data_IF_445455925525
#
_entry.id   IF_445455925525
#
_cell.length_a   1.000
_cell.length_b   1.000
_cell.length_c   1.000
_cell.angle_alpha   90.00
_cell.angle_beta   90.00
_cell.angle_gamma   90.00
#
_symmetry.space_group_name_H-M   'P 1'
#
loop_
_entity.id
_entity.type
_entity.pdbx_description
1 polymer ?
#
# COMPACT_ATOMS: atom_id res chain seq x y z
N UNK A 1 -11.01 12.38 35.04
CA UNK A 1 -11.57 10.60 35.71
C UNK A 1 -12.86 11.43 34.95
N UNK A 2 -13.15 10.13 34.17
CA UNK A 2 -14.65 10.57 33.24
C UNK A 2 -15.51 9.53 34.13
N UNK A 3 -17.50 9.66 34.15
CA UNK A 3 -17.98 8.91 34.69
C UNK A 3 -18.03 7.35 34.10
N UNK A 4 -17.15 7.10 32.85
CA UNK A 4 -17.09 5.81 32.47
C UNK A 4 -16.09 4.89 33.28
N UNK A 5 -15.18 6.13 33.62
CA UNK A 5 -13.91 5.15 34.49
C UNK A 5 -14.33 4.98 35.97
N UNK A 6 -15.55 5.26 36.21
CA UNK A 6 -16.33 5.19 37.77
C UNK A 6 -17.17 3.91 38.10
N UNK A 7 -17.70 3.56 36.40
CA UNK A 7 -19.16 2.82 36.84
C UNK A 7 -18.85 1.98 35.40
N UNK A 8 -17.98 0.52 35.73
CA UNK A 8 -17.61 0.20 34.38
C UNK A 8 -18.89 -0.23 33.48
N UNK A 9 -19.88 -0.62 34.32
CA UNK A 9 -21.00 -1.42 34.02
C UNK A 9 -22.06 -0.19 33.00
N UNK A 10 -21.49 1.26 32.63
CA UNK A 10 -22.10 1.80 31.91
C UNK A 10 -21.21 1.71 30.45
N UNK A 11 -19.90 1.56 30.40
CA UNK A 11 -18.92 1.22 29.97
C UNK A 11 -19.12 0.22 28.68
N UNK A 12 -19.78 -0.81 29.13
CA UNK A 12 -20.28 -1.97 28.38
C UNK A 12 -21.56 -1.74 27.62
N UNK A 13 -22.53 -0.48 28.09
CA UNK A 13 -23.90 -0.14 27.36
C UNK A 13 -23.83 0.76 26.54
N UNK A 14 -21.94 1.38 26.11
CA UNK A 14 -21.67 2.59 25.09
C UNK A 14 -20.93 1.70 23.79
N UNK A 15 -21.98 1.70 22.51
CA UNK A 15 -21.26 1.07 21.49
C UNK A 15 -19.67 1.93 21.47
N UNK A 16 -18.83 0.84 20.81
CA UNK A 16 -17.47 1.26 20.67
C UNK A 16 -17.41 1.63 20.24
N UNK A 17 -16.91 3.30 19.86
CA UNK A 17 -16.13 3.96 19.15
C UNK A 17 -14.44 3.62 18.17
N UNK A 18 -14.75 2.99 17.29
CA UNK A 18 -13.49 2.62 16.02
C UNK A 18 -12.86 4.43 15.52
N UNK A 19 -11.82 4.21 15.66
CA UNK A 19 -11.29 5.95 14.98
C UNK A 19 -11.05 5.62 13.61
N UNK A 20 -11.84 5.94 12.62
CA UNK A 20 -11.61 6.13 11.22
C UNK A 20 -10.28 6.83 10.62
N UNK A 21 -9.78 7.18 10.96
CA UNK A 21 -8.31 7.25 10.47
C UNK A 21 -7.73 5.90 10.66
N UNK A 22 -7.93 4.85 11.46
CA UNK A 22 -6.77 3.70 11.76
C UNK A 22 -8.33 2.66 11.37
N UNK A 23 -9.27 1.68 11.42
CA UNK A 23 -10.38 1.83 11.30
C UNK A 23 -10.81 1.45 9.49
N UNK A 24 -11.54 0.80 9.17
CA UNK A 24 -12.05 0.61 8.25
C UNK A 24 -13.58 2.12 8.49
N UNK A 25 -14.07 2.42 7.86
CA UNK A 25 -14.89 3.52 8.03
C UNK A 25 -16.58 2.87 8.61
N UNK A 26 -16.90 1.71 7.83
CA UNK A 26 -18.21 1.03 8.64
C UNK A 26 -17.63 0.22 9.97
N UNK A 27 -16.58 0.33 10.46
CA UNK A 27 -16.19 -0.22 11.29
C UNK A 27 -17.33 -0.08 12.51
N UNK A 28 -18.00 -0.62 13.69
CA UNK A 28 -18.51 -0.50 14.45
C UNK A 28 -18.49 -1.50 15.71
N UNK A 29 -19.65 -1.24 16.30
CA UNK A 29 -19.58 -3.18 17.39
C UNK A 29 -21.55 -2.91 17.62
N UNK A 30 -21.65 -4.02 17.38
CA UNK A 30 -22.97 -4.60 17.47
C UNK A 30 -23.50 -4.67 19.11
N UNK A 31 -24.61 -4.89 19.64
CA UNK A 31 -25.37 -4.73 21.09
C UNK A 31 -24.73 -6.13 21.73
N UNK A 32 -23.79 -7.11 21.25
CA UNK A 32 -23.46 -7.61 21.86
C UNK A 32 -21.74 -7.97 21.92
N UNK A 33 -21.21 -6.69 21.64
CA UNK A 33 -20.04 -6.47 21.62
C UNK A 33 -18.82 -6.91 20.65
N UNK A 34 -19.63 -7.26 19.62
CA UNK A 34 -18.74 -8.30 18.47
C UNK A 34 -17.98 -6.75 17.70
N UNK A 35 -16.94 -6.90 17.12
CA UNK A 35 -16.84 -5.71 15.93
C UNK A 35 -17.39 -6.59 14.59
N UNK A 36 -17.92 -5.45 13.52
CA UNK A 36 -18.29 -5.26 12.61
C UNK A 36 -17.81 -4.82 11.51
N UNK A 37 -17.52 -4.74 10.55
CA UNK A 37 -16.97 -4.22 9.29
C UNK A 37 -17.95 -4.31 7.93
N UNK A 38 -18.04 -3.50 7.54
CA UNK A 38 -19.20 -3.81 6.51
C UNK A 38 -20.92 -4.11 6.68
N UNK A 39 -20.91 -4.07 7.89
CA UNK A 39 -22.24 -4.64 8.27
C UNK A 39 -21.96 -6.56 8.53
N UNK A 40 -20.51 -6.60 8.88
CA UNK A 40 -20.53 -8.23 9.03
C UNK A 40 -19.56 -8.17 10.38
N UNK A 41 -19.96 -8.81 11.26
CA UNK A 41 -19.52 -9.29 12.55
C UNK A 41 -18.46 -10.40 12.13
N UNK A 42 -17.76 -9.91 12.46
CA UNK A 42 -15.96 -9.99 12.29
C UNK A 42 -15.84 -11.90 12.93
N UNK A 43 -16.39 -12.53 13.52
CA UNK A 43 -16.78 -13.65 14.40
C UNK A 43 -17.19 -14.79 13.42
N UNK A 44 -18.49 -14.40 12.46
CA UNK A 44 -19.27 -14.83 11.67
C UNK A 44 -18.04 -14.86 10.42
N UNK A 45 -17.13 -13.87 9.94
CA UNK A 45 -16.03 -14.68 9.18
C UNK A 45 -14.92 -15.50 9.68
N UNK A 46 -14.73 -15.43 11.01
CA UNK A 46 -13.62 -15.93 11.44
C UNK A 46 -14.47 -17.23 11.73
N UNK A 47 -15.85 -17.98 11.62
CA UNK A 47 -15.79 -19.06 12.06
C UNK A 47 -16.74 -19.84 10.58
N UNK A 48 -16.84 -19.12 9.51
CA UNK A 48 -17.03 -19.60 8.21
C UNK A 48 -15.55 -19.29 7.33
N UNK A 49 -14.31 -18.54 7.36
CA UNK A 49 -13.53 -19.30 6.72
C UNK A 49 -12.11 -19.04 7.96
N UNK A 50 -12.31 -19.44 8.59
CA UNK A 50 -10.83 -19.68 9.86
C UNK A 50 -10.46 -18.47 10.06
N UNK A 51 -9.54 -18.78 10.99
CA UNK A 51 -8.24 -17.89 11.26
C UNK A 51 -6.96 -18.28 11.43
N UNK A 52 -5.68 -17.78 10.71
CA UNK A 52 -5.64 -15.95 10.47
C UNK A 52 -7.17 -16.00 9.13
N UNK A 53 -7.04 -14.56 8.98
CA UNK A 53 -8.25 -14.29 7.91
C UNK A 53 -7.58 -12.79 7.32
N UNK A 54 -7.60 -12.33 6.43
CA UNK A 54 -7.57 -11.32 5.69
C UNK A 54 -9.44 -10.95 5.26
N UNK A 55 -9.69 -9.54 5.47
CA UNK A 55 -10.97 -9.06 5.52
C UNK A 55 -10.76 -7.66 5.13
N UNK A 56 -10.94 -7.46 3.76
CA UNK A 56 -11.42 -6.26 3.08
C UNK A 56 -12.61 -5.35 2.98
N UNK A 57 -12.59 -4.53 3.20
CA UNK A 57 -14.20 -3.65 3.50
C UNK A 57 -14.15 -3.19 1.90
N UNK A 58 -14.56 -3.22 0.95
CA UNK A 58 -15.34 -3.04 -0.41
C UNK A 58 -15.69 -1.62 -0.59
N UNK A 59 -16.78 -1.11 0.39
CA UNK A 59 -17.31 0.14 0.26
C UNK A 59 -15.78 0.65 0.96
N UNK A 60 -15.43 0.71 1.77
CA UNK A 60 -14.28 1.84 2.24
C UNK A 60 -13.17 1.70 1.13
N UNK A 61 -12.63 1.04 0.79
CA UNK A 61 -11.40 0.93 -0.56
C UNK A 61 -11.82 1.66 -1.81
N UNK A 62 -12.95 1.31 -2.43
CA UNK A 62 -13.95 2.45 -3.07
C UNK A 62 -14.23 4.06 -2.76
N UNK A 63 -14.89 4.18 -1.78
CA UNK A 63 -14.75 5.21 -1.02
C UNK A 63 -13.82 6.19 -1.10
N UNK A 64 -12.61 5.52 -0.97
CA UNK A 64 -10.81 6.43 -0.62
C UNK A 64 -11.10 6.54 -2.03
N UNK A 65 -11.09 5.45 -2.90
CA UNK A 65 -10.51 5.86 -4.37
C UNK A 65 -11.41 7.02 -5.13
N UNK A 66 -12.26 6.94 -4.68
CA UNK A 66 -13.65 7.91 -5.09
C UNK A 66 -12.59 9.40 -4.45
N UNK A 67 -12.26 9.64 -3.33
CA UNK A 67 -12.19 10.63 -2.66
C UNK A 67 -10.93 10.75 -3.44
N UNK A 68 -9.65 10.65 -3.75
CA UNK A 68 -8.45 10.61 -4.21
C UNK A 68 -8.96 11.46 -5.81
N UNK A 69 -10.10 11.05 -6.62
CA UNK A 69 -10.45 11.51 -7.94
C UNK A 69 -10.87 12.66 -7.66
N UNK A 70 -11.98 13.08 -6.60
CA UNK A 70 -12.40 13.92 -6.06
C UNK A 70 -11.69 15.02 -5.68
N UNK A 71 -10.83 15.01 -5.12
CA UNK A 71 -9.78 15.87 -4.76
C UNK A 71 -9.03 16.31 -5.54
N UNK A 72 -8.33 15.71 -6.42
CA UNK A 72 -7.03 15.74 -7.56
C UNK A 72 -7.67 15.56 -8.63
N UNK A 73 -8.42 16.66 -8.79
CA UNK A 73 -9.64 16.55 -10.22
C UNK A 73 -8.91 16.63 -11.19
N UNK A 74 -7.63 17.53 -11.64
CA UNK A 74 -6.57 17.59 -12.90
C UNK A 74 -4.99 16.74 -12.65
N UNK A 75 -5.43 15.53 -11.99
CA UNK A 75 -4.18 14.52 -11.51
C UNK A 75 -4.91 13.15 -12.22
N UNK A 76 -3.81 12.27 -12.84
CA UNK A 76 -4.53 10.84 -13.06
C UNK A 76 -4.35 10.18 -11.97
N UNK A 77 -4.74 9.36 -11.26
CA UNK A 77 -5.12 8.92 -10.59
C UNK A 77 -4.53 6.97 -10.45
N UNK A 78 -3.81 6.88 -10.34
CA UNK A 78 -3.25 5.05 -10.75
C UNK A 78 -3.08 4.27 -9.40
N UNK A 79 -3.78 3.15 -9.34
CA UNK A 79 -3.42 2.32 -8.36
C UNK A 79 -2.56 1.53 -8.03
N UNK A 80 -1.45 1.91 -7.21
CA UNK A 80 -0.71 1.09 -6.92
C UNK A 80 -0.64 -0.49 -6.37
N UNK A 81 -1.25 -1.37 -7.07
CA UNK A 81 -1.20 -2.75 -7.71
C UNK A 81 -0.43 -3.76 -6.22
N UNK A 82 0.92 -3.54 -6.23
CA UNK A 82 1.88 -4.04 -5.02
C UNK A 82 1.15 -3.93 -3.89
N UNK A 83 0.04 -2.96 -3.36
CA UNK A 83 -0.20 -2.80 -1.88
C UNK A 83 -0.94 -3.97 -1.50
N UNK A 84 -2.41 -3.84 -3.02
CA UNK A 84 -3.20 -5.58 -2.75
C UNK A 84 -3.75 -5.28 -3.95
N UNK A 85 -3.69 -6.83 -4.88
CA UNK A 85 -3.76 -6.87 -5.93
C UNK A 85 -4.36 -8.06 -5.95
N UNK A 86 -5.76 -8.37 -6.60
CA UNK A 86 -6.97 -9.40 -6.99
C UNK A 86 -7.51 -9.09 -7.95
N UNK A 87 -8.11 -9.93 -8.92
CA UNK A 87 -8.99 -9.36 -10.58
C UNK A 87 -10.29 -9.06 -9.41
N UNK A 88 -10.69 -9.03 -8.02
CA UNK A 88 -11.79 -8.46 -7.47
C UNK A 88 -11.04 -6.53 -7.08
N UNK A 89 -10.11 -6.33 -6.53
CA UNK A 89 -9.75 -5.10 -6.17
C UNK A 89 -9.05 -4.44 -7.49
N UNK A 90 -8.50 -4.78 -8.87
CA UNK A 90 -8.41 -4.46 -10.17
C UNK A 90 -9.75 -4.07 -10.60
N UNK A 91 -10.49 -4.83 -10.36
CA UNK A 91 -12.13 -4.07 -10.98
C UNK A 91 -12.45 -3.51 -10.28
N UNK A 92 -12.84 -3.06 -8.85
CA UNK A 92 -13.12 -2.09 -8.07
C UNK A 92 -12.27 -0.87 -8.75
N UNK A 93 -10.72 -1.13 -8.44
CA UNK A 93 -10.19 0.44 -9.15
C UNK A 93 -10.74 1.02 -10.26
N UNK A 94 -10.72 -0.23 -11.44
CA UNK A 94 -11.09 0.19 -13.01
C UNK A 94 -12.56 1.22 -12.72
N UNK A 95 -13.57 0.39 -12.15
CA UNK A 95 -15.13 1.44 -11.99
C UNK A 95 -15.18 2.52 -11.30
N UNK A 96 -14.36 2.10 -10.59
CA UNK A 96 -13.70 3.94 -9.55
C UNK A 96 -12.86 4.83 -10.86
N UNK A 97 -12.73 4.42 -12.00
CA UNK A 97 -11.98 5.25 -12.81
C UNK A 97 -10.59 5.54 -12.83
N UNK A 98 -10.05 4.10 -11.28
CA UNK A 98 -8.26 4.15 -11.16
C UNK A 98 -7.98 4.06 -12.80
N UNK A 99 -6.33 4.40 -13.17
CA UNK A 99 -5.59 3.05 -13.91
C UNK A 99 -4.64 2.01 -12.50
N UNK A 100 -3.95 1.36 -13.16
CA UNK A 100 -3.18 0.00 -12.31
C UNK A 100 -1.25 0.66 -12.44
N UNK A 101 -1.02 0.40 -11.41
CA UNK A 101 0.43 0.58 -11.27
C UNK A 101 0.51 -1.36 -11.27
N UNK A 102 1.15 -1.67 -12.05
CA UNK A 102 1.77 -3.02 -11.58
C UNK A 102 2.96 -3.27 -11.89
N UNK A 103 3.88 -4.16 -10.79
CA UNK A 103 5.44 -4.28 -11.36
C UNK A 103 5.63 -5.84 -11.28
N UNK A 104 5.24 -6.45 -11.99
CA UNK A 104 5.58 -7.93 -12.55
C UNK A 104 4.45 -8.53 -13.52
N UNK A 105 4.69 -9.50 -14.03
CA UNK A 105 3.88 -10.33 -14.82
C UNK A 105 2.38 -10.62 -13.82
N UNK A 106 2.69 -11.38 -13.26
CA UNK A 106 1.84 -11.74 -11.97
C UNK A 106 1.03 -11.16 -11.90
N UNK A 107 1.15 -9.54 -11.40
CA UNK A 107 0.36 -7.94 -11.16
C UNK A 107 -0.52 -8.01 -12.30
N UNK A 108 0.09 -7.72 -13.93
CA UNK A 108 -0.22 -7.36 -15.22
C UNK A 108 -1.12 -8.38 -15.48
N UNK A 109 -0.85 -9.96 -15.25
CA UNK A 109 -2.38 -10.82 -15.20
C UNK A 109 -3.36 -10.72 -14.86
N UNK A 110 -3.36 -10.67 -13.22
CA UNK A 110 -4.41 -9.90 -12.36
C UNK A 110 -5.22 -9.27 -12.77
N UNK A 111 -4.57 -8.19 -13.43
CA UNK A 111 -5.21 -6.70 -14.29
C UNK A 111 -5.96 -6.79 -14.92
N UNK A 112 -4.96 -7.35 -16.21
CA UNK A 112 -6.35 -8.18 -17.30
C UNK A 112 -6.89 -8.65 -17.13
N UNK A 113 -7.10 -9.59 -16.09
CA UNK A 113 -7.85 -10.81 -15.20
C UNK A 113 -9.00 -9.35 -14.96
N UNK A 114 -8.83 -8.60 -14.18
CA UNK A 114 -9.88 -8.09 -13.76
C UNK A 114 -10.65 -7.17 -14.76
N UNK A 115 -10.12 -6.96 -15.61
CA UNK A 115 -10.92 -6.38 -17.27
C UNK A 115 -10.52 -4.97 -16.93
N UNK A 116 -9.13 -4.71 -16.40
CA UNK A 116 -8.46 -3.37 -16.54
C UNK A 116 -7.58 -3.07 -18.22
N UNK A 117 -8.06 -1.91 -18.75
CA UNK A 117 -7.71 -1.75 -20.02
C UNK A 117 -6.15 -1.40 -20.06
N UNK A 118 -5.34 -2.67 -21.11
CA UNK A 118 -3.65 -2.17 -21.06
C UNK A 118 -3.39 -0.85 -20.58
N UNK A 119 -3.85 0.22 -21.62
CA UNK A 119 -3.72 1.36 -22.06
C UNK A 119 -3.53 2.32 -20.97
N UNK A 120 -4.10 2.25 -19.92
CA UNK A 120 -4.46 2.30 -18.62
C UNK A 120 -3.30 2.35 -17.15
N UNK A 121 -3.10 1.21 -17.53
CA UNK A 121 -1.85 0.68 -17.13
C UNK A 121 -0.13 1.68 -16.92
N UNK A 122 0.37 1.22 -15.66
CA UNK A 122 2.14 1.91 -15.67
C UNK A 122 2.31 0.68 -15.25
N UNK A 123 3.26 0.10 -15.99
CA UNK A 123 4.72 -1.04 -15.61
C UNK A 123 5.32 -0.12 -14.98
N UNK A 124 5.97 -0.92 -13.72
CA UNK A 124 7.25 -0.18 -13.05
C UNK A 124 8.12 -2.17 -12.93
N UNK A 125 9.50 -1.48 -12.58
CA UNK A 125 10.22 -2.74 -12.38
C UNK A 125 12.01 -2.05 -11.97
N UNK A 126 12.29 -2.55 -11.20
CA UNK A 126 14.09 -2.06 -10.59
C UNK A 126 14.76 -3.02 -11.41
N UNK A 127 14.21 -4.35 -12.08
CA UNK A 127 15.11 -5.09 -12.48
C UNK A 127 14.29 -5.93 -13.45
N UNK A 128 13.73 -5.49 -14.46
CA UNK A 128 12.87 -6.25 -15.33
C UNK A 128 13.53 -6.36 -16.37
N UNK A 129 12.99 -7.78 -16.80
CA UNK A 129 13.53 -8.65 -17.64
C UNK A 129 13.16 -8.77 -18.92
N UNK A 130 13.46 -9.24 -20.13
CA UNK A 130 13.49 -8.85 -21.47
C UNK A 130 12.01 -9.36 -21.64
N UNK A 131 11.31 -10.82 -20.94
CA UNK A 131 10.34 -11.33 -21.33
C UNK A 131 9.05 -10.36 -20.63
N UNK A 132 9.44 -9.96 -19.26
CA UNK A 132 8.34 -9.22 -18.86
C UNK A 132 8.22 -7.43 -19.57
N UNK A 133 9.45 -7.39 -20.01
CA UNK A 133 8.95 -6.46 -21.15
C UNK A 133 8.49 -6.47 -22.66
N UNK A 134 8.41 -7.52 -23.18
CA UNK A 134 7.85 -8.41 -24.10
C UNK A 134 6.53 -8.46 -24.09
N UNK A 135 6.06 -8.77 -22.72
CA UNK A 135 4.75 -9.15 -22.29
C UNK A 135 4.33 -8.35 -21.97
N UNK A 136 4.70 -6.92 -21.64
CA UNK A 136 4.15 -5.56 -21.40
C UNK A 136 3.98 -4.97 -22.67
N UNK A 137 5.03 -4.75 -23.29
CA UNK A 137 4.97 -4.24 -24.74
C UNK A 137 3.50 -5.30 -25.92
N UNK A 138 3.19 -6.36 -25.50
CA UNK A 138 2.57 -7.08 -26.48
C UNK A 138 1.52 -6.95 -26.26
N UNK A 139 0.98 -6.85 -24.95
CA UNK A 139 -0.57 -6.75 -24.30
C UNK A 139 -1.02 -4.96 -24.58
N UNK A 140 0.16 -4.37 -24.58
CA UNK A 140 -0.07 -2.77 -24.77
C UNK A 140 -0.13 -2.12 -23.82
N UNK A 141 0.55 -2.14 -23.04
CA UNK A 141 0.51 -1.24 -21.38
C UNK A 141 1.15 -0.07 -21.86
N UNK A 142 0.30 0.87 -21.64
CA UNK A 142 0.25 2.52 -21.45
C UNK A 142 1.40 3.00 -21.62
N UNK A 143 1.98 2.93 -20.53
CA UNK A 143 3.38 3.77 -19.93
C UNK A 143 4.39 2.13 -18.88
N UNK A 144 5.45 2.70 -19.97
CA UNK A 144 6.84 1.83 -19.12
C UNK A 144 7.79 2.89 -18.32
N UNK A 145 7.81 2.49 -17.02
CA UNK A 145 9.05 3.13 -16.06
C UNK A 145 10.44 2.29 -16.39
N UNK A 146 11.28 3.34 -16.92
CA UNK A 146 12.56 2.95 -17.36
C UNK A 146 13.31 3.37 -16.18
N UNK A 147 14.10 2.47 -15.54
CA UNK A 147 14.68 2.20 -13.99
C UNK A 147 16.21 2.32 -14.19
N UNK A 148 16.97 1.37 -15.66
CA UNK A 148 18.01 1.51 -15.52
C UNK A 148 18.70 1.08 -17.24
N UNK A 149 19.67 1.77 -18.12
CA UNK A 149 20.44 1.63 -18.90
C UNK A 149 19.94 0.17 -19.77
N UNK A 150 19.75 -0.51 -19.17
CA UNK A 150 19.65 -2.08 -19.62
C UNK A 150 18.22 -2.44 -20.17
N UNK A 151 17.32 -1.54 -19.41
CA UNK A 151 15.57 -1.47 -19.55
C UNK A 151 15.60 -0.23 -20.82
N UNK A 152 16.41 0.23 -21.26
CA UNK A 152 16.43 0.97 -22.31
C UNK A 152 16.56 0.38 -23.45
N UNK A 153 18.00 -0.27 -23.34
CA UNK A 153 18.46 -1.28 -24.45
C UNK A 153 17.36 -2.45 -25.03
N UNK A 154 17.01 -2.94 -23.55
CA UNK A 154 15.65 -4.37 -24.29
C UNK A 154 14.69 -3.58 -24.73
N UNK A 155 13.91 -2.56 -24.31
CA UNK A 155 12.76 -2.00 -24.44
C UNK A 155 13.00 -1.75 -26.45
N UNK A 156 13.91 -1.10 -26.94
CA UNK A 156 14.29 -0.37 -28.07
C UNK A 156 14.70 -1.33 -28.61
N UNK A 157 15.22 -2.52 -28.30
CA UNK A 157 15.07 -4.17 -29.39
C UNK A 157 13.55 -5.09 -28.92
N UNK A 158 13.23 -4.82 -28.41
CA UNK A 158 11.74 -5.59 -28.38
C UNK A 158 10.53 -4.55 -29.15
N UNK A 159 10.56 -3.41 -28.79
CA UNK A 159 9.18 -2.60 -29.21
C UNK A 159 9.09 -2.39 -30.71
N UNK A 160 7.87 -2.57 -30.98
CA UNK A 160 7.71 -3.04 -32.62
C UNK A 160 6.67 -1.83 -33.41
N UNK A 161 5.92 -0.97 -32.37
CA UNK A 161 5.44 0.48 -32.26
C UNK A 161 5.91 1.29 -31.74
N UNK A 162 5.95 2.53 -31.50
CA UNK A 162 5.69 3.29 -30.34
C UNK A 162 5.75 3.77 -29.48
N UNK A 163 6.46 2.79 -28.06
CA UNK A 163 6.13 2.92 -27.02
C UNK A 163 6.30 3.95 -26.00
N UNK A 164 5.34 4.53 -25.31
CA UNK A 164 5.31 6.31 -24.00
C UNK A 164 6.11 5.46 -23.08
N UNK A 165 7.12 6.05 -22.63
CA UNK A 165 7.87 5.77 -21.55
C UNK A 165 7.79 6.76 -20.76
N UNK A 166 8.65 6.60 -19.42
CA UNK A 166 8.80 7.81 -18.60
C UNK A 166 10.19 7.12 -17.94
N UNK A 167 11.93 7.70 -17.93
CA UNK A 167 12.20 8.17 -17.15
C UNK A 167 12.37 8.27 -15.45
N UNK A 168 12.86 6.83 -14.93
CA UNK A 168 12.65 6.72 -13.57
C UNK A 168 13.97 7.81 -12.71
N UNK A 169 13.61 9.18 -12.17
CA UNK A 169 14.93 9.58 -11.40
C UNK A 169 14.76 10.02 -9.95
N UNK A 170 15.75 10.05 -9.59
CA UNK A 170 15.86 10.94 -8.20
C UNK A 170 15.94 11.96 -7.96
N UNK A 171 14.80 13.09 -7.23
CA UNK A 171 15.04 13.93 -7.09
C UNK A 171 15.85 14.41 -5.46
N UNK A 172 16.24 13.85 -5.37
CA UNK A 172 17.01 14.26 -4.18
C UNK A 172 16.58 15.00 -2.90
N UNK A 173 15.33 14.65 -2.49
CA UNK A 173 14.24 15.10 -1.74
C UNK A 173 14.32 14.48 -0.73
N UNK A 174 15.17 15.18 1.04
CA UNK A 174 14.75 14.48 2.19
C UNK A 174 13.28 14.40 2.59
N UNK A 175 12.61 13.25 2.96
CA UNK A 175 11.39 12.94 3.49
C UNK A 175 11.03 12.72 4.74
N UNK A 176 12.44 12.23 5.52
CA UNK A 176 11.99 11.38 6.87
C UNK A 176 12.54 12.04 7.60
N UNK A 177 13.58 13.58 7.37
CA UNK A 177 14.19 14.28 8.64
C UNK A 177 15.17 13.45 9.24
N UNK A 178 15.55 14.55 10.49
CA UNK A 178 16.99 13.59 10.68
C UNK A 178 16.33 12.42 11.95
N UNK A 179 15.49 11.51 12.21
CA UNK A 179 15.13 10.51 13.30
C UNK A 179 15.53 9.16 12.47
N UNK A 180 15.36 8.87 10.92
CA UNK A 180 16.02 7.65 10.47
C UNK A 180 17.64 7.78 10.23
N UNK A 181 18.16 6.19 10.15
CA UNK A 181 19.61 6.79 9.92
C UNK A 181 19.62 6.54 8.61
N UNK A 182 20.36 8.19 8.26
CA UNK A 182 19.98 8.14 6.54
C UNK A 182 21.46 7.33 5.60
N UNK A 183 20.39 6.20 5.47
CA UNK A 183 20.86 5.60 3.78
C UNK A 183 20.71 6.82 3.09
N UNK A 184 22.02 7.89 2.83
CA UNK A 184 21.83 8.43 1.75
C UNK A 184 20.98 8.55 0.56
N UNK A 185 20.30 9.79 0.18
CA UNK A 185 19.11 9.99 -0.66
C UNK A 185 19.94 9.04 -2.12
N UNK A 186 21.07 9.14 -2.35
CA UNK A 186 21.83 8.16 -3.59
C UNK A 186 21.92 7.01 -3.38
N UNK A 187 21.53 6.25 -2.15
CA UNK A 187 21.83 4.83 -1.96
C UNK A 187 20.51 4.03 -1.79
N UNK A 188 19.31 4.38 -2.22
CA UNK A 188 17.91 3.90 -2.72
C UNK A 188 18.40 3.86 -3.94
N UNK A 189 17.95 1.99 -4.22
CA UNK A 189 17.49 1.18 -5.47
C UNK A 189 16.39 1.91 -6.31
N UNK A 190 17.20 2.43 -6.76
CA UNK A 190 16.33 2.45 -8.00
C UNK A 190 16.01 4.21 -8.73
N UNK A 191 16.10 3.88 -10.49
CA UNK A 191 15.93 5.17 -10.62
C UNK A 191 17.20 6.23 -11.01
N UNK A 192 17.58 7.18 -12.05
CA UNK A 192 18.58 7.84 -12.27
C UNK A 192 18.54 8.76 -11.28
N UNK A 193 19.83 9.51 -10.93
CA UNK A 193 20.14 10.34 -9.86
C UNK A 193 20.01 11.63 -10.66
N UNK A 194 19.56 12.74 -10.90
CA UNK A 194 19.44 14.00 -11.33
C UNK A 194 20.83 14.81 -11.17
N UNK A 195 21.83 14.88 -10.43
CA UNK A 195 22.37 14.86 -9.33
C UNK A 195 23.52 14.07 -10.35
N UNK A 196 24.86 14.42 -11.44
CA UNK A 196 25.96 14.19 -11.42
C UNK A 196 25.50 13.73 -13.23
N UNK A 197 24.05 13.79 -14.31
CA UNK A 197 24.10 13.59 -15.27
C UNK A 197 23.87 12.41 -15.69
N UNK A 198 23.86 11.71 -14.75
CA UNK A 198 22.89 9.95 -15.40
C UNK A 198 21.28 10.08 -15.81
N UNK A 199 20.87 10.98 -15.15
CA UNK A 199 19.66 11.20 -15.84
C UNK A 199 19.32 11.64 -17.02
N UNK A 200 20.07 13.13 -17.06
CA UNK A 200 20.73 13.44 -18.71
C UNK A 200 21.44 12.59 -19.76
N UNK A 201 22.30 11.11 -19.26
CA UNK A 201 22.80 10.03 -20.26
C UNK A 201 21.47 9.29 -20.49
N UNK A 202 20.34 8.78 -19.85
CA UNK A 202 19.17 8.07 -19.41
C UNK A 202 18.35 9.08 -20.78
N UNK A 203 17.63 9.86 -20.78
CA UNK A 203 17.00 10.56 -21.24
C UNK A 203 17.52 11.09 -22.79
N UNK A 204 19.18 11.04 -23.01
CA UNK A 204 19.70 11.01 -24.26
C UNK A 204 19.54 9.61 -25.20
N UNK A 205 19.90 8.23 -24.35
CA UNK A 205 19.86 7.33 -24.49
C UNK A 205 18.46 7.07 -24.79
N UNK A 206 17.36 7.32 -24.47
CA UNK A 206 15.75 7.20 -24.90
C UNK A 206 15.66 7.57 -25.92
N UNK A 207 16.01 9.08 -26.48
CA UNK A 207 15.99 9.71 -27.50
C UNK A 207 16.61 9.19 -28.47
N UNK A 208 17.79 8.46 -28.46
CA UNK A 208 18.15 7.88 -29.47
C UNK A 208 17.45 7.37 -30.02
N UNK A 209 16.26 6.23 -29.62
CA UNK A 209 15.79 5.30 -29.96
C UNK A 209 14.12 5.84 -30.46
N UNK A 210 14.00 6.10 -31.88
CA UNK A 210 12.41 6.66 -31.92
C UNK A 210 11.50 6.08 -31.66
N UNK A 211 11.42 4.25 -31.65
CA UNK A 211 10.64 3.42 -30.70
C UNK A 211 10.35 3.85 -29.87
N UNK A 212 10.75 4.65 -29.14
CA UNK A 212 10.88 5.17 -27.29
C UNK A 212 10.23 6.41 -27.61
N UNK A 213 8.96 6.52 -27.07
CA UNK A 213 8.32 7.97 -26.60
C UNK A 213 8.87 7.96 -25.34
N UNK A 214 9.30 8.86 -25.17
CA UNK A 214 9.87 9.73 -24.22
C UNK A 214 8.55 11.09 -23.70
N UNK A 215 7.96 10.28 -22.70
CA UNK A 215 6.90 11.55 -22.77
C UNK A 215 6.62 11.85 -21.18
N UNK A 216 7.84 11.74 -20.38
CA UNK A 216 7.42 11.96 -19.05
C UNK A 216 8.88 11.93 -18.26
N UNK A 217 8.88 12.22 -17.01
CA UNK A 217 9.64 11.92 -15.65
C UNK A 217 8.69 10.99 -14.72
N UNK A 218 9.10 10.04 -14.13
CA UNK A 218 9.02 9.53 -12.68
C UNK A 218 9.86 9.76 -11.49
N UNK A 219 9.22 10.03 -10.36
CA UNK A 219 10.44 10.17 -9.29
C UNK A 219 9.07 9.04 -8.07
N UNK A 220 9.45 8.53 -6.87
CA UNK A 220 8.81 8.03 -5.92
C UNK A 220 9.89 8.39 -4.77
N UNK A 221 9.22 9.17 -3.97
CA UNK A 221 9.97 9.87 -2.65
C UNK A 221 10.04 8.87 -1.69
N UNK A 222 9.47 7.32 -1.61
CA UNK A 222 9.65 6.57 -0.35
C UNK A 222 8.26 6.66 0.25
N UNK A 223 7.98 5.65 1.50
CA UNK A 223 7.03 5.17 1.78
C UNK A 223 6.89 6.47 3.12
N UNK A 224 5.29 6.48 3.15
CA UNK A 224 4.97 7.14 4.49
C UNK A 224 5.26 8.87 4.49
N UNK A 225 5.18 9.41 3.63
CA UNK A 225 5.27 10.79 3.44
C UNK A 225 3.99 11.12 3.88
N UNK A 226 4.01 12.33 4.64
CA UNK A 226 3.22 12.98 5.47
C UNK A 226 3.42 14.46 4.53
N UNK A 227 4.37 14.67 4.91
CA UNK A 227 4.41 16.36 4.36
C UNK A 227 4.18 16.78 2.97
N UNK A 228 3.36 17.41 2.83
CA UNK A 228 2.85 17.74 1.05
C UNK A 228 4.25 18.37 0.92
N UNK A 229 4.81 19.82 1.13
CA UNK A 229 5.39 20.20 0.48
C UNK A 229 6.95 19.50 0.43
N UNK A 230 7.27 18.17 0.19
CA UNK A 230 8.14 17.66 -0.11
C UNK A 230 7.72 17.25 -1.70
N UNK A 231 6.48 16.92 -1.47
CA UNK A 231 5.86 16.45 -3.03
C UNK A 231 6.61 17.95 -4.34
N UNK A 232 5.73 19.14 -3.47
CA UNK A 232 6.18 20.32 -3.83
C UNK A 232 7.36 20.10 -4.48
N UNK A 233 8.14 20.00 -3.53
CA UNK A 233 9.69 20.17 -3.89
C UNK A 233 10.29 19.57 -4.88
N UNK A 234 9.87 18.29 -4.61
CA UNK A 234 10.39 17.11 -6.17
C UNK A 234 9.41 17.73 -7.37
N UNK A 235 8.63 18.50 -7.39
CA UNK A 235 7.66 19.01 -8.98
C UNK A 235 8.78 20.10 -8.95
N UNK A 236 9.41 21.36 -8.43
CA UNK A 236 10.24 22.06 -8.68
C UNK A 236 11.21 21.37 -9.59
N UNK A 237 11.90 20.56 -8.68
CA UNK A 237 12.97 19.74 -9.52
C UNK A 237 13.22 18.80 -10.32
N UNK A 238 11.33 18.48 -10.71
CA UNK A 238 11.80 17.85 -11.57
C UNK A 238 10.65 18.69 -13.36
N UNK A 239 10.27 19.84 -12.79
CA UNK A 239 9.98 20.71 -13.66
C UNK A 239 11.55 21.43 -14.69
N UNK A 240 12.55 21.87 -13.07
CA UNK A 240 13.75 22.48 -14.17
C UNK A 240 14.16 21.25 -14.65
N UNK A 241 14.15 20.00 -14.30
CA UNK A 241 14.73 18.80 -15.10
C UNK A 241 14.27 19.02 -16.52
N UNK A 242 12.86 18.97 -16.38
CA UNK A 242 12.05 18.79 -17.93
C UNK A 242 12.02 19.81 -19.10
N UNK A 243 12.97 21.03 -18.24
CA UNK A 243 13.35 22.46 -18.95
C UNK A 243 14.30 22.54 -19.37
N UNK A 244 15.27 21.36 -18.50
CA UNK A 244 16.53 21.42 -19.18
C UNK A 244 16.69 20.50 -20.28
N UNK A 245 15.68 19.63 -20.39
CA UNK A 245 15.74 18.53 -21.58
C UNK A 245 15.15 19.30 -22.59
N UNK A 246 14.29 19.81 -22.61
CA UNK A 246 13.95 21.19 -23.42
C UNK A 246 14.57 21.70 -24.52
N UNK A 247 15.59 22.16 -23.51
CA UNK A 247 16.74 22.73 -23.83
C UNK A 247 17.74 22.81 -24.65
N UNK A 248 18.55 21.05 -24.41
CA UNK A 248 19.63 20.37 -24.85
C UNK A 248 18.56 19.23 -26.08
N UNK A 249 17.17 19.09 -25.92
CA UNK A 249 16.80 17.55 -26.92
C UNK A 249 15.83 18.70 -27.58
N UNK A 250 15.34 19.87 -27.76
CA UNK A 250 14.38 20.34 -28.26
C UNK A 250 12.88 19.41 -27.60
N UNK A 251 12.66 18.39 -26.72
CA UNK A 251 11.75 17.75 -26.47
C UNK A 251 11.35 18.03 -25.66
N UNK A 252 9.83 18.75 -25.32
CA UNK A 252 8.90 18.71 -24.32
C UNK A 252 8.29 17.49 -24.13
N UNK A 253 8.72 17.48 -22.64
CA UNK A 253 8.20 16.07 -22.01
C UNK A 253 6.68 16.96 -21.42
N UNK A 254 5.73 15.47 -21.73
CA UNK A 254 4.17 16.32 -21.58
C UNK A 254 3.54 15.33 -19.80
N UNK A 255 3.62 14.66 -19.56
CA UNK A 255 3.75 14.17 -18.02
C UNK A 255 4.54 14.37 -17.10
N UNK A 256 4.20 14.00 -15.66
CA UNK A 256 4.80 14.17 -14.57
C UNK A 256 4.43 13.28 -13.71
N UNK A 257 5.39 11.97 -13.25
CA UNK A 257 4.62 10.98 -12.52
C UNK A 257 5.39 11.07 -10.98
N UNK A 258 4.66 11.82 -10.00
CA UNK A 258 5.31 12.36 -8.68
C UNK A 258 5.49 10.53 -7.57
N UNK A 259 4.47 9.76 -8.48
CA UNK A 259 3.80 8.64 -7.73
C UNK A 259 3.18 8.39 -6.36
N UNK A 260 3.70 7.61 -6.00
CA UNK A 260 3.04 7.24 -4.13
C UNK A 260 3.43 8.01 -3.03
N UNK A 261 3.19 6.78 -1.78
CA UNK A 261 3.84 6.79 -0.27
C UNK A 261 3.21 7.61 0.42
N UNK A 262 1.96 7.98 0.22
CA UNK A 262 1.64 8.86 1.00
C UNK A 262 1.07 8.28 2.45
N UNK A 263 1.21 8.59 3.27
CA UNK A 263 0.92 8.46 4.76
C UNK A 263 -0.44 7.80 5.37
N UNK A 264 -0.29 7.06 6.09
CA UNK A 264 -1.53 6.74 6.52
C UNK A 264 -1.10 6.22 7.95
N UNK A 265 -2.51 6.95 8.98
CA UNK A 265 -1.36 6.56 10.28
C UNK A 265 -2.20 4.37 10.53
N UNK A 266 -1.45 4.41 11.40
CA UNK A 266 -1.45 2.90 12.20
C UNK A 266 -2.03 2.99 13.43
N UNK A 267 -1.38 3.72 14.05
CA UNK A 267 -1.85 4.27 15.35
C UNK A 267 -2.01 5.66 15.61
N UNK A 268 -3.01 5.59 16.65
CA UNK A 268 -3.54 7.27 17.26
C UNK A 268 -2.88 8.28 17.41
N UNK A 269 -2.14 9.33 16.67
CA UNK A 269 -1.53 10.15 16.59
C UNK A 269 -0.29 10.03 15.80
N UNK A 270 -0.63 8.80 14.84
CA UNK A 270 0.13 8.96 13.73
C UNK A 270 -0.09 9.91 13.00
N UNK A 271 1.09 10.92 12.21
CA UNK A 271 0.83 11.49 10.83
C UNK A 271 0.12 11.48 9.78
N UNK A 272 -0.75 11.91 9.10
CA UNK A 272 -1.24 11.41 7.53
C UNK A 272 -1.17 12.22 6.90
N UNK A 273 -1.09 12.12 5.79
CA UNK A 273 -0.99 13.28 4.30
C UNK A 273 -2.47 13.38 4.44
N UNK A 274 -2.87 14.95 4.25
CA UNK A 274 -3.82 15.60 3.93
C UNK A 274 -4.00 15.77 2.64
N UNK A 275 -4.96 14.88 1.55
CA UNK A 275 -5.36 15.00 0.76
C UNK A 275 -5.39 16.37 0.00
N UNK A 276 -6.25 17.49 0.46
CA UNK A 276 -6.71 18.83 0.16
C UNK A 276 -5.00 19.53 -0.06
N UNK A 277 -4.64 19.59 1.02
CA UNK A 277 -3.07 20.08 1.32
C UNK A 277 -2.41 19.53 0.42
N UNK A 278 -2.43 18.49 -0.09
CA UNK A 278 -1.28 17.69 -1.33
C UNK A 278 -1.72 18.41 -2.85
N UNK A 279 -3.36 18.54 -2.78
CA UNK A 279 -3.58 18.97 -4.18
C UNK A 279 -3.42 20.46 -4.51
N UNK A 280 -3.35 21.33 -3.14
CA UNK A 280 -2.92 22.32 -3.18
C UNK A 280 -1.49 22.95 -3.66
N UNK A 281 -0.94 22.22 -3.02
CA UNK A 281 0.58 21.78 -2.96
C UNK A 281 1.30 21.98 -4.51
N UNK A 282 0.33 20.53 -4.85
CA UNK A 282 0.84 20.30 -6.37
C UNK A 282 0.69 21.21 -7.09
N UNK A 283 -0.62 21.98 -7.28
CA UNK A 283 -1.19 23.17 -7.95
C UNK A 283 0.02 24.65 -7.66
N UNK A 284 0.55 24.67 -6.59
CA UNK A 284 1.05 25.63 -6.38
C UNK A 284 2.62 25.68 -6.81
N UNK A 285 2.84 24.39 -7.10
CA UNK A 285 3.99 24.26 -7.27
C UNK A 285 4.80 23.80 -8.86
N UNK A 286 3.45 23.53 -8.89
CA UNK A 286 3.48 23.30 -10.64
C UNK A 286 3.48 25.29 -11.23
N UNK A 287 2.59 26.00 -10.94
CA UNK A 287 2.75 27.71 -10.96
C UNK A 287 3.89 27.89 -10.80
N UNK A 288 4.04 27.90 -10.23
CA UNK A 288 5.58 28.29 -9.86
C UNK A 288 6.53 28.16 -10.41
N UNK A 289 7.10 26.46 -10.37
CA UNK A 289 8.05 26.14 -11.31
C UNK A 289 7.94 25.88 -13.00
N UNK A 290 6.28 26.09 -13.00
CA UNK A 290 6.37 26.21 -14.41
C UNK A 290 6.25 28.17 -15.08
N UNK A 291 6.40 28.77 -14.74
CA UNK A 291 6.28 29.85 -14.57
C UNK A 291 7.85 30.25 -14.47
N UNK A 292 8.66 29.62 -13.35
CA UNK A 292 10.10 30.14 -13.50
C UNK A 292 10.74 29.64 -14.93
N UNK A 293 10.61 28.23 -15.35
CA UNK A 293 11.04 27.79 -16.18
C UNK A 293 10.50 27.79 -17.55
N UNK A 294 9.48 28.60 -17.66
CA UNK A 294 8.88 28.83 -19.19
C UNK A 294 7.95 27.73 -19.71
N UNK A 295 8.00 26.48 -18.78
CA UNK A 295 7.89 25.54 -19.58
C UNK A 295 6.43 25.01 -19.18
N UNK A 296 5.48 24.79 -20.14
CA UNK A 296 4.23 24.10 -20.58
C UNK A 296 3.89 23.27 -19.33
N UNK A 297 2.46 23.81 -18.61
CA UNK A 297 2.38 22.62 -17.13
C UNK A 297 2.20 20.83 -18.28
N UNK A 298 2.73 20.35 -17.56
CA UNK A 298 2.61 18.55 -17.90
C UNK A 298 1.16 18.21 -17.05
N UNK A 299 0.42 17.03 -17.40
CA UNK A 299 -0.10 16.20 -17.11
C UNK A 299 0.47 15.44 -15.49
N UNK A 300 -0.35 15.39 -14.26
CA UNK A 300 0.35 14.80 -13.34
C UNK A 300 0.10 13.96 -13.36
N UNK A 301 0.51 12.82 -12.33
CA UNK A 301 0.03 11.44 -11.95
C UNK A 301 0.63 11.25 -10.65
N UNK A 302 -0.33 10.45 -9.85
CA UNK A 302 -0.23 10.29 -8.56
C UNK A 302 -0.19 8.36 -8.26
N UNK A 303 0.56 7.97 -7.83
CA UNK A 303 0.54 6.29 -7.61
C UNK A 303 -0.23 5.94 -6.06
N UNK A 304 -0.81 6.18 -5.39
CA UNK A 304 -1.73 5.76 -3.86
C UNK A 304 -1.75 4.35 -4.28
N UNK A 305 -1.03 3.06 -3.55
CA UNK A 305 -1.48 2.09 -3.10
C UNK A 305 -2.23 2.21 -1.47
N UNK A 306 -0.98 2.16 -0.62
CA UNK A 306 -1.53 2.05 1.01
C UNK A 306 -2.66 2.89 1.10
N UNK A 307 -2.42 3.91 0.97
CA UNK A 307 -3.21 5.09 1.51
C UNK A 307 -4.85 4.83 1.00
N UNK A 308 -5.09 4.28 -0.16
CA UNK A 308 -6.43 3.74 -0.63
C UNK A 308 -6.69 2.21 -0.10
N UNK A 309 -5.94 0.84 -0.09
CA UNK A 309 -6.11 -0.46 0.68
C UNK A 309 -5.82 -0.45 2.17
N UNK A 310 -4.88 0.35 2.62
CA UNK A 310 -4.83 -0.53 3.92
C UNK A 310 -5.82 -0.48 5.40
N UNK A 311 -6.14 0.53 5.62
CA UNK A 311 -7.12 1.32 5.82
C UNK A 311 -8.56 0.48 6.13
N UNK A 312 -8.85 0.49 4.74
CA UNK A 312 -9.80 -0.44 4.64
C UNK A 312 -9.89 -1.90 4.49
N UNK A 313 -8.67 -2.57 5.42
CA UNK A 313 -8.72 -4.29 5.74
C UNK A 313 -8.40 -4.29 6.83
N UNK A 314 -8.76 -5.57 7.42
CA UNK A 314 -8.22 -5.84 8.87
C UNK A 314 -7.99 -7.65 8.75
N UNK A 315 -7.16 -7.91 9.50
CA UNK A 315 -6.65 -9.49 9.52
C UNK A 315 -7.42 -10.28 11.07
N UNK A 316 -7.74 -11.17 11.28
CA UNK A 316 -8.54 -12.08 12.09
C UNK A 316 -6.99 -12.85 12.86
N UNK A 317 -7.45 -12.90 13.84
CA UNK A 317 -6.32 -14.03 14.58
C UNK A 317 -7.10 -14.46 15.89
N UNK A 318 -6.91 -15.87 15.61
CA UNK A 318 -7.37 -16.59 17.29
C UNK A 318 -6.22 -16.87 18.44
N UNK A 319 -6.48 -16.14 19.45
CA UNK A 319 -5.98 -16.62 20.80
C UNK A 319 -6.07 -17.84 20.73
N UNK A 320 -4.15 -18.40 20.88
CA UNK A 320 -4.30 -20.04 21.02
C UNK A 320 -3.95 -19.69 22.72
N UNK A 321 -2.71 -19.09 23.00
CA UNK A 321 -2.33 -18.75 24.69
C UNK A 321 -2.07 -17.51 24.97
N UNK A 322 -2.45 -17.41 26.67
CA UNK A 322 -1.92 -16.18 27.04
C UNK A 322 -0.91 -16.47 28.30
N UNK A 323 0.10 -15.81 28.31
CA UNK A 323 0.97 -16.32 28.89
C UNK A 323 1.41 -15.10 30.00
N UNK A 324 1.31 -15.18 30.95
CA UNK A 324 2.03 -13.78 32.18
C UNK A 324 3.54 -14.26 32.36
N UNK A 325 5.01 -13.45 32.29
CA UNK A 325 6.47 -14.06 32.70
C UNK A 325 6.20 -13.56 34.17
N UNK A 326 7.16 -13.65 34.54
CA UNK A 326 7.38 -13.64 36.27
C UNK A 326 7.82 -12.08 36.16
N UNK A 327 8.18 -11.26 35.39
CA UNK A 327 8.51 -9.42 35.16
C UNK A 327 6.91 -8.88 35.17
N UNK A 328 5.94 -9.33 35.43
CA UNK A 328 4.48 -9.41 34.71
C UNK A 328 4.00 -9.23 33.34
N UNK A 329 4.80 -9.11 32.54
CA UNK A 329 4.62 -8.99 31.14
C UNK A 329 4.02 -10.25 30.72
N UNK A 330 2.85 -9.73 29.70
CA UNK A 330 1.72 -10.50 29.50
C UNK A 330 2.08 -10.65 27.56
N UNK A 331 2.26 -12.02 27.39
CA UNK A 331 2.47 -12.51 25.81
C UNK A 331 1.20 -13.21 25.85
N UNK A 332 0.06 -12.58 24.31
CA UNK A 332 -0.95 -13.34 23.72
C UNK A 332 -0.56 -13.96 22.64
N UNK A 333 -0.47 -15.13 22.88
CA UNK A 333 0.13 -15.91 21.19
C UNK A 333 -1.23 -15.85 20.19
N UNK A 334 -0.92 -15.81 19.13
CA UNK A 334 -2.32 -15.89 17.94
C UNK A 334 -1.76 -17.02 16.56
N UNK A 335 -2.67 -17.87 16.39
CA UNK A 335 -2.63 -18.49 15.02
C UNK A 335 -2.22 -17.83 13.77
N UNK A 336 -1.61 -16.84 13.85
CA UNK A 336 -1.10 -16.00 12.92
C UNK A 336 0.44 -15.86 13.12
N UNK A 337 1.23 -15.00 12.01
CA UNK A 337 2.79 -14.75 12.51
C UNK A 337 2.96 -13.81 10.84
N UNK A 338 4.70 -13.89 11.11
CA UNK A 338 5.30 -13.32 10.16
C UNK A 338 5.55 -13.85 8.74
N UNK A 339 4.22 -15.09 8.65
CA UNK A 339 4.38 -15.46 7.30
C UNK A 339 2.75 -14.82 6.74
N UNK A 340 2.16 -14.11 7.10
CA UNK A 340 0.86 -13.28 7.01
C UNK A 340 0.61 -12.04 7.51
N UNK A 341 1.60 -11.54 8.46
CA UNK A 341 1.89 -10.13 8.61
C UNK A 341 3.72 -10.18 8.76
N UNK A 342 4.56 -9.77 7.42
CA UNK A 342 5.96 -9.73 7.80
C UNK A 342 5.97 -8.46 8.08
N UNK A 343 5.46 -7.14 7.70
CA UNK A 343 5.95 -5.79 8.14
C UNK A 343 6.36 -5.64 9.34
N UNK A 344 6.03 -6.29 10.23
CA UNK A 344 6.54 -6.38 12.14
C UNK A 344 8.45 -6.39 11.94
N UNK A 345 7.82 -7.58 11.23
CA UNK A 345 9.61 -8.51 11.26
C UNK A 345 10.52 -7.16 10.62
N UNK A 346 10.14 -7.22 9.04
CA UNK A 346 10.66 -6.56 8.34
C UNK A 346 11.11 -5.07 8.32
N UNK A 347 9.90 -4.03 8.85
CA UNK A 347 10.32 -2.66 9.55
C UNK A 347 10.03 -2.35 10.53
N UNK A 348 10.16 -3.42 11.67
CA UNK A 348 9.11 -3.07 12.82
C UNK A 348 7.96 -2.13 13.21
N UNK A 349 7.00 -2.35 11.65
CA UNK A 349 5.74 -1.46 12.00
C UNK A 349 4.52 -1.50 12.97
N UNK A 350 4.01 -0.85 13.33
CA UNK A 350 2.98 -1.17 14.48
C UNK A 350 1.76 -1.23 14.38
N UNK A 351 1.26 -2.03 15.08
CA UNK A 351 -0.45 -2.04 14.62
C UNK A 351 -1.35 -1.69 15.69
N UNK A 352 -2.54 -1.60 15.56
CA UNK A 352 -3.70 -0.95 16.75
C UNK A 352 -4.25 -2.43 16.28
N UNK A 353 -4.75 -2.96 17.51
CA UNK A 353 -5.62 -4.65 17.82
C UNK A 353 -6.43 -3.96 18.57
N UNK A 354 -7.89 -4.66 18.08
CA UNK A 354 -8.71 -4.78 19.71
C UNK A 354 -9.33 -6.40 19.43
N UNK A 355 -10.21 -6.53 20.30
CA UNK A 355 -10.97 -7.24 20.57
C UNK A 355 -12.24 -7.57 20.27
N UNK A 356 -12.49 -8.34 19.27
CA UNK A 356 -13.21 -8.65 17.93
C UNK A 356 -14.18 -9.43 18.65
N UNK A 357 -14.41 -10.18 19.03
CA UNK A 357 -15.39 -11.28 20.02
C UNK A 357 -16.60 -10.64 20.63
N UNK A 358 -16.13 -9.92 21.42
CA UNK A 358 -17.52 -9.66 22.65
C UNK A 358 -16.44 -8.46 23.05
N UNK A 359 -17.53 -7.75 24.08
CA UNK A 359 -16.39 -6.97 25.61
C UNK A 359 -16.06 -7.38 26.05
N UNK A 360 -14.83 -7.00 25.97
CA UNK A 360 -13.60 -6.71 27.49
C UNK A 360 -14.12 -6.03 28.78
N UNK A 361 -13.90 -7.19 29.67
CA UNK A 361 -13.84 -7.10 31.27
C UNK A 361 -12.25 -6.33 31.92
N UNK A 362 -12.58 -5.93 32.72
CA UNK A 362 -11.57 -5.33 33.50
C UNK A 362 -10.47 -4.33 33.13
N UNK A 363 -9.43 -4.07 33.50
CA UNK A 363 -8.65 -3.01 33.12
C UNK A 363 -7.81 -3.29 32.07
N UNK A 364 -7.54 -2.98 30.87
CA UNK A 364 -6.58 -2.60 30.07
C UNK A 364 -5.30 -2.85 30.44
N UNK A 365 -4.39 -3.23 29.71
CA UNK A 365 -2.90 -4.42 30.42
C UNK A 365 -2.57 -4.06 28.47
N UNK A 366 -0.87 -3.31 29.02
CA UNK A 366 -0.25 -3.46 27.75
C UNK A 366 0.53 -5.23 27.69
N UNK A 367 0.06 -5.62 26.39
CA UNK A 367 0.63 -6.81 26.32
C UNK A 367 1.47 -7.15 25.27
N UNK A 368 1.90 -7.92 24.49
CA UNK A 368 2.91 -8.22 23.33
C UNK A 368 1.99 -8.88 22.70
N UNK A 369 1.21 -9.30 21.32
CA UNK A 369 0.82 -10.29 20.44
C UNK A 369 1.90 -10.78 19.53
N UNK A 370 1.91 -12.19 20.25
CA UNK A 370 3.30 -12.55 19.34
C UNK A 370 2.48 -13.88 18.39
N UNK A 371 3.30 -14.26 17.49
CA UNK A 371 2.49 -14.95 16.44
C UNK A 371 2.59 -16.42 16.94
N UNK A 372 3.04 -17.55 15.81
CA UNK A 372 3.05 -18.94 15.89
C UNK A 372 4.78 -19.33 15.66
N UNK A 373 5.36 -18.32 14.88
CA UNK A 373 6.60 -18.89 14.48
C UNK A 373 7.41 -18.66 15.43
N UNK A 374 8.88 -19.69 15.17
CA UNK A 374 9.82 -19.52 16.19
C UNK A 374 10.79 -18.66 16.09
N UNK A 375 10.42 -17.66 15.21
CA UNK A 375 11.75 -16.85 15.07
C UNK A 375 11.27 -15.50 16.20
N UNK A 376 12.35 -14.98 16.23
CA UNK A 376 12.77 -13.79 17.27
C UNK A 376 11.59 -12.62 16.84
N UNK A 377 11.84 -12.47 15.17
CA UNK A 377 10.90 -11.59 15.06
C UNK A 377 9.19 -11.45 14.61
N UNK A 378 8.95 -12.87 15.46
CA UNK A 378 7.60 -13.26 15.36
C UNK A 378 6.76 -12.73 15.72
N UNK A 379 6.27 -11.17 15.75
CA UNK A 379 5.32 -10.61 16.37
C UNK A 379 3.89 -10.14 15.71
N UNK A 380 3.20 -10.25 16.14
CA UNK A 380 1.92 -9.22 15.52
C UNK A 380 2.24 -7.95 15.87
N UNK A 381 2.16 -7.53 17.05
CA UNK A 381 2.44 -6.24 17.63
C UNK A 381 2.69 -6.32 18.84
N UNK A 382 2.86 -4.88 19.39
CA UNK A 382 3.80 -4.88 20.74
C UNK A 382 3.24 -3.28 21.65
N UNK A 383 3.38 -3.84 22.73
CA UNK A 383 2.70 -2.78 23.76
C UNK A 383 1.29 -2.16 23.47
N UNK A 384 0.73 -3.57 22.91
CA UNK A 384 -1.24 -2.70 22.60
C UNK A 384 -1.68 -3.08 24.01
N UNK A 385 -2.85 -2.64 23.95
CA UNK A 385 -3.61 -2.30 25.85
C UNK A 385 -4.82 -3.28 25.35
N UNK A 386 -4.95 -4.56 25.61
CA UNK A 386 -6.13 -5.12 25.78
C UNK A 386 -6.45 -4.98 27.18
N UNK A 387 -7.82 -6.21 26.78
CA UNK A 387 -8.18 -6.44 28.73
C UNK A 387 -7.67 -7.16 29.15
N UNK A 388 -7.50 -7.38 30.21
CA UNK A 388 -7.35 -8.02 31.29
C UNK A 388 -7.43 -9.61 31.55
N UNK A 389 -8.90 -9.63 30.74
CA UNK A 389 -9.49 -10.96 30.96
C UNK A 389 -9.55 -11.65 29.35
N UNK A 390 -8.53 -10.93 28.58
CA UNK A 390 -8.53 -11.80 27.07
C UNK A 390 -7.55 -13.08 27.61
N UNK A 391 -8.48 -14.17 27.33
CA UNK A 391 -8.16 -15.92 27.17
C UNK A 391 -7.91 -16.61 25.66
N UNK A 392 -7.45 -17.50 25.51
CA UNK A 392 -7.54 -18.77 23.97
C UNK A 392 -8.60 -18.72 24.34
N UNK A 393 -9.30 -18.60 22.85
CA UNK A 393 -10.39 -18.66 22.11
C UNK A 393 -10.81 -17.41 21.72
N UNK A 394 -9.92 -16.23 22.20
CA UNK A 394 -10.86 -15.15 22.10
C UNK A 394 -10.40 -14.62 20.72
N UNK A 395 -11.11 -13.68 19.83
CA UNK A 395 -10.70 -13.00 18.37
C UNK A 395 -9.72 -11.69 18.78
N UNK A 396 -8.57 -11.53 18.00
CA UNK A 396 -8.69 -10.03 17.55
C UNK A 396 -8.38 -9.58 16.04
N UNK A 397 -8.78 -8.70 15.74
CA UNK A 397 -8.52 -7.91 14.57
C UNK A 397 -7.65 -6.83 14.82
N UNK A 398 -6.84 -6.95 14.02
CA UNK A 398 -5.67 -6.26 13.17
C UNK A 398 -5.74 -5.16 12.18
N UNK A 399 -6.25 -3.73 12.95
CA UNK A 399 -6.64 -2.61 11.82
C UNK A 399 -5.03 -2.33 10.91
N UNK A 400 -5.24 -2.10 9.56
CA UNK A 400 -4.64 -1.10 9.33
C UNK A 400 -3.87 -2.46 8.37
N UNK A 401 -4.24 -3.06 7.57
CA UNK A 401 -3.70 -4.51 7.39
C UNK A 401 -3.83 -4.83 5.76
N UNK A 402 -5.11 -4.24 5.08
CA UNK A 402 -5.30 -3.86 3.70
C UNK A 402 -4.07 -3.77 2.67
N UNK A 403 -3.28 -3.50 2.95
CA UNK A 403 -1.54 -2.78 2.06
C UNK A 403 -0.39 -4.08 2.85
N UNK A 404 0.04 -4.25 1.92
CA UNK A 404 1.07 -5.48 1.82
C UNK A 404 0.94 -6.64 3.01
N UNK A 405 -0.08 -7.33 3.10
CA UNK A 405 -0.36 -8.42 4.17
C UNK A 405 -0.55 -9.47 3.09
N UNK A 406 -1.54 -9.38 2.65
CA UNK A 406 -2.11 -10.56 1.76
C UNK A 406 -1.12 -10.65 0.49
N UNK A 407 -0.14 -9.83 -0.14
CA UNK A 407 0.50 -9.22 -1.28
C UNK A 407 1.62 -9.88 -0.75
N UNK A 408 2.14 -9.77 0.47
CA UNK A 408 3.74 -10.30 1.10
C UNK A 408 3.54 -11.48 1.73
N UNK A 409 2.23 -12.15 1.79
CA UNK A 409 2.18 -13.57 2.75
C UNK A 409 3.34 -14.88 1.70
N UNK A 410 4.03 -15.38 3.17
CA UNK A 410 4.55 -16.25 2.54
C UNK A 410 4.16 -17.97 2.66
N UNK A 411 5.15 -18.43 2.65
CA UNK A 411 4.51 -20.26 3.33
C UNK A 411 5.63 -20.76 4.38
N UNK A 412 6.41 -19.27 4.90
CA UNK A 412 7.49 -19.93 5.94
C UNK A 412 6.71 -21.01 6.93
N UNK A 413 7.75 -21.84 7.45
CA UNK A 413 7.65 -22.78 8.10
C UNK A 413 5.86 -23.60 7.54
N UNK A 414 5.69 -23.85 6.42
CA UNK A 414 4.57 -24.42 5.45
C UNK A 414 3.39 -24.27 6.09
N UNK A 415 3.17 -23.19 6.59
CA UNK A 415 1.69 -22.84 6.49
C UNK A 415 0.78 -21.91 5.42
N UNK A 416 0.02 -22.35 5.39
CA UNK A 416 -0.86 -22.37 4.45
C UNK A 416 -1.15 -20.92 4.35
N UNK A 417 -1.46 -19.70 2.95
CA UNK A 417 -1.66 -18.46 3.22
C UNK A 417 -3.21 -18.19 3.63
N UNK A 418 -3.69 -17.24 3.84
CA UNK A 418 -4.47 -16.92 4.93
C UNK A 418 -5.84 -16.60 3.52
N UNK A 419 -7.01 -17.00 3.57
CA UNK A 419 -8.19 -16.37 2.56
C UNK A 419 -7.77 -14.60 3.25
N UNK A 420 -8.56 -14.30 1.75
CA UNK A 420 -8.95 -12.73 1.66
C UNK A 420 -10.56 -12.89 1.44
N UNK A 421 -10.90 -12.07 2.64
CA UNK A 421 -12.64 -11.84 1.96
C UNK A 421 -13.31 -10.47 2.36
N UNK A 422 -13.61 -9.85 1.14
CA UNK A 422 -14.57 -8.61 1.11
C UNK A 422 -15.30 -8.76 1.70
N UNK A 423 -16.11 -7.55 2.65
CA UNK A 423 -17.53 -7.28 2.94
C UNK A 423 -18.11 -5.75 2.44
N UNK A 424 -19.40 -5.84 2.18
CA UNK A 424 -20.15 -5.02 2.03
C UNK A 424 -21.44 -5.11 2.08
N UNK A 425 -21.93 -3.67 3.28
CA UNK A 425 -23.46 -4.02 3.22
C UNK A 425 -24.27 -5.36 3.69
N UNK A 426 -23.46 -5.79 4.16
CA UNK A 426 -24.24 -6.86 5.00
C UNK A 426 -23.83 -7.76 4.24
N UNK A 427 -23.24 -7.93 3.30
CA UNK A 427 -22.43 -9.12 2.12
C UNK A 427 -21.40 -9.81 2.64
N UNK A 428 -20.72 -10.49 2.42
CA UNK A 428 -19.78 -11.48 2.78
C UNK A 428 -19.34 -12.18 1.10
N UNK A 429 -17.66 -12.16 0.64
CA UNK A 429 -17.61 -12.92 -0.58
C UNK A 429 -16.14 -13.44 -0.29
N UNK A 430 -16.13 -14.46 -0.35
CA UNK A 430 -14.48 -14.97 -0.37
C UNK A 430 -13.89 -14.44 -1.88
N UNK A 431 -12.43 -13.85 -2.08
CA UNK A 431 -11.95 -13.15 -2.91
C UNK A 431 -10.97 -14.43 -3.75
N UNK A 432 -10.21 -14.84 -2.13
CA UNK A 432 -8.78 -15.71 -2.65
C UNK A 432 -9.16 -16.94 -1.50
N UNK A 433 -9.19 -18.04 -1.54
CA UNK A 433 -9.59 -19.08 -0.56
C UNK A 433 -8.06 -19.25 0.06
N UNK A 434 -8.49 -20.07 1.43
CA UNK A 434 -7.20 -20.17 2.41
C UNK A 434 -6.28 -21.01 1.00
N UNK A 435 -5.03 -21.30 1.06
CA UNK A 435 -4.02 -22.40 0.81
C UNK A 435 -4.00 -23.53 1.58
N UNK A 436 -4.14 -24.88 0.49
CA UNK A 436 -4.28 -26.05 1.57
C UNK A 436 -3.07 -26.55 1.15
N UNK A 437 -2.58 -27.42 1.85
CA UNK A 437 -1.39 -28.61 2.35
C UNK A 437 -0.98 -28.86 0.57
N UNK A 438 -2.05 -29.52 -0.19
CA UNK A 438 -2.37 -29.90 -1.34
C UNK A 438 -1.67 -29.07 -2.30
N UNK A 439 -2.19 -27.66 -2.34
CA UNK A 439 -1.61 -26.43 -3.32
C UNK A 439 0.03 -26.27 -2.82
N UNK A 440 0.47 -26.44 -1.96
CA UNK A 440 1.83 -26.11 -1.17
C UNK A 440 2.09 -27.45 -2.14
N UNK A 441 2.04 -28.48 -1.66
CA UNK A 441 3.19 -29.41 -1.68
C UNK A 441 2.88 -29.77 -3.83
N UNK A 442 1.44 -28.78 -4.59
CA UNK A 442 2.01 -29.11 -6.11
C UNK A 442 3.36 -28.72 -6.53
N UNK A 443 3.99 -27.70 -6.04
CA UNK A 443 5.14 -27.66 -6.81
C UNK A 443 6.44 -28.31 -6.24
N UNK A 444 6.01 -29.24 -5.18
CA UNK A 444 7.34 -30.24 -5.18
C UNK A 444 7.10 -31.43 -6.08
N UNK A 445 8.96 -31.66 -6.80
CA UNK A 445 8.55 -32.41 -7.55
C UNK A 445 9.03 -33.44 -7.02
N UNK A 446 9.61 -34.10 -6.49
CA UNK A 446 9.61 -35.25 -5.57
C UNK A 446 11.21 -35.70 -5.01
#
# INVERSE_FOLDING_TARGET
>A
MTLLNLLPSIGHAAPRRFDPAIWPTTASSDEDGRLCVGGVPLTDIADEFGTPAYVIDESDFRRRARRYRAVLRDVEVIYAGKSLLTTAVARWAREEGLGIGVCSPGELAVALAGGVDPSRMIMHGNATSPDELRDAVAVGVGRLVLDSSLDIAYLAGLARRRQRVLVRVTPDVDVHGHREVATGVSDRPGGFTLTGGHAAEAVKAVLAHPVLDLIGLHCHLGPQVSDPARYGEAIRRLIAAMADIRAHHGVILTELNIGGGHAVPYLRGDPELELAELAGGIEDALDEACAAEHFPRPAVIVEPGRAISARAGVTLYRVCSVKTRPNGHTVVAVDGGMSDNPRVALDGAQYTVALANRHGLGVKRSVTVAGRQCGTGDGIARNVALPSDIHAGDLLAVAGTGSYHHSMASNYTMVGRPPLVAVDGGRVRQLVRRETIADMMSRDCG
#
